data_IF_694059397156
#
_entry.id   IF_694059397156
#
_cell.length_a   1.000
_cell.length_b   1.000
_cell.length_c   1.000
_cell.angle_alpha   90.00
_cell.angle_beta   90.00
_cell.angle_gamma   90.00
#
_symmetry.space_group_name_H-M   'P 1'
#
loop_
_entity.id
_entity.type
_entity.pdbx_description
1 polymer ?
#
# COMPACT_ATOMS: atom_id res chain seq x y z
N UNK A 1 8.52 -17.90 29.87
CA UNK A 1 7.97 -18.30 28.74
C UNK A 1 7.34 -16.98 28.07
N UNK A 2 7.93 -16.61 27.15
CA UNK A 2 7.42 -15.29 26.19
C UNK A 2 6.03 -16.06 25.46
N UNK A 3 4.35 -15.46 26.02
CA UNK A 3 3.64 -15.94 25.38
C UNK A 3 4.10 -14.94 24.18
N UNK A 4 3.76 -15.61 22.64
CA UNK A 4 4.43 -14.68 21.33
C UNK A 4 3.88 -13.36 21.00
N UNK A 5 4.75 -12.63 20.40
CA UNK A 5 3.57 -11.24 20.11
C UNK A 5 2.70 -11.71 18.68
N UNK A 6 2.82 -13.09 18.09
CA UNK A 6 2.32 -13.35 16.78
C UNK A 6 1.23 -14.29 16.85
N UNK A 7 0.43 -14.42 16.44
CA UNK A 7 -0.76 -15.24 16.26
C UNK A 7 -0.86 -16.31 16.51
N UNK A 8 -1.44 -17.54 17.18
CA UNK A 8 -1.31 -18.89 16.92
C UNK A 8 -2.23 -19.73 16.75
N UNK A 9 -2.51 -19.10 15.38
CA UNK A 9 -2.96 -19.76 14.31
C UNK A 9 -2.38 -19.41 13.50
N UNK A 10 -2.65 -19.76 11.79
CA UNK A 10 -1.77 -19.74 10.51
C UNK A 10 -2.96 -19.11 9.55
N UNK A 11 -3.14 -18.23 8.10
CA UNK A 11 -3.84 -17.93 7.72
C UNK A 11 -4.30 -19.16 6.90
N UNK A 12 -5.25 -19.00 5.81
CA UNK A 12 -5.06 -19.75 4.34
C UNK A 12 -4.91 -18.92 2.99
N UNK A 13 -5.24 -17.70 3.55
CA UNK A 13 -4.54 -16.29 2.89
C UNK A 13 -3.88 -15.77 3.02
N UNK A 14 -2.97 -14.36 1.82
CA UNK A 14 -2.58 -13.13 2.60
C UNK A 14 -3.14 -12.33 1.90
N UNK A 15 -3.38 -10.84 2.11
CA UNK A 15 -3.59 -9.76 1.15
C UNK A 15 -2.32 -8.62 1.89
N UNK A 16 -1.56 -8.27 1.12
CA UNK A 16 -0.84 -7.10 1.20
C UNK A 16 -1.46 -5.74 0.46
N UNK A 17 -0.98 -4.73 1.58
CA UNK A 17 -0.56 -3.91 1.00
C UNK A 17 0.35 -3.38 -0.26
N UNK A 18 0.26 -2.17 -0.57
CA UNK A 18 1.74 -2.09 -1.62
C UNK A 18 2.48 -0.47 -1.30
N UNK A 19 1.80 0.15 -1.36
CA UNK A 19 2.75 1.92 -1.04
C UNK A 19 3.32 2.11 0.33
N UNK A 20 4.23 2.14 0.65
CA UNK A 20 4.75 2.33 1.82
C UNK A 20 5.12 0.59 2.57
N UNK A 21 4.52 -0.31 2.37
CA UNK A 21 4.11 -1.65 2.98
C UNK A 21 5.12 -2.02 1.65
N UNK A 22 4.63 -2.60 0.88
CA UNK A 22 6.25 -3.49 -0.28
C UNK A 22 6.38 -2.64 -1.41
N UNK A 23 6.43 -1.48 -1.21
CA UNK A 23 7.16 -0.77 -2.13
C UNK A 23 7.08 0.75 -1.41
N UNK A 24 8.44 1.40 -1.68
CA UNK A 24 8.80 2.60 -1.12
C UNK A 24 8.52 3.73 -2.36
N UNK A 25 6.80 4.06 -2.30
CA UNK A 25 6.79 4.96 -3.84
C UNK A 25 6.62 6.64 -2.88
N UNK A 26 6.96 6.62 -1.81
CA UNK A 26 6.92 8.09 -1.45
C UNK A 26 7.64 9.14 -2.01
N UNK A 27 9.07 8.84 -2.31
CA UNK A 27 10.15 9.32 -2.97
C UNK A 27 9.64 9.74 -4.26
N UNK A 28 8.92 8.93 -5.08
CA UNK A 28 8.73 8.68 -6.57
C UNK A 28 7.69 10.05 -6.11
N UNK A 29 6.62 9.84 -5.21
CA UNK A 29 5.38 10.81 -5.09
C UNK A 29 6.22 12.39 -4.92
N UNK A 30 6.89 12.71 -4.03
CA UNK A 30 7.54 14.44 -3.80
C UNK A 30 8.20 14.17 -5.23
N UNK A 31 9.28 13.30 -5.86
CA UNK A 31 9.65 13.92 -7.46
C UNK A 31 8.58 14.16 -8.56
N UNK A 32 7.68 13.29 -8.45
CA UNK A 32 6.54 13.95 -9.57
C UNK A 32 5.56 15.14 -9.59
N UNK A 33 5.63 15.50 -7.80
CA UNK A 33 5.03 16.62 -7.19
C UNK A 33 6.30 17.70 -8.04
N UNK A 34 7.31 17.64 -7.08
CA UNK A 34 8.36 18.38 -7.32
C UNK A 34 8.47 19.19 -9.39
N UNK A 35 8.52 18.21 -10.20
CA UNK A 35 8.33 18.39 -11.89
C UNK A 35 6.99 18.92 -12.04
N UNK A 36 5.89 18.67 -11.70
CA UNK A 36 4.57 19.21 -11.71
C UNK A 36 4.69 20.61 -11.57
N UNK A 37 4.91 21.09 -10.25
CA UNK A 37 5.02 22.26 -9.67
C UNK A 37 6.05 23.22 -11.05
N UNK A 38 7.39 22.77 -10.91
CA UNK A 38 8.21 23.22 -11.62
C UNK A 38 7.84 23.63 -13.23
N UNK A 39 6.91 22.46 -13.61
CA UNK A 39 6.16 22.96 -15.07
C UNK A 39 5.18 23.75 -14.94
N UNK A 40 5.25 24.63 -13.49
CA UNK A 40 4.44 26.03 -13.80
C UNK A 40 5.29 26.70 -12.74
N UNK A 41 6.43 26.54 -12.85
CA UNK A 41 7.56 27.60 -12.62
C UNK A 41 7.75 27.64 -10.71
N UNK A 42 6.58 26.84 -10.19
CA UNK A 42 6.72 27.56 -8.85
C UNK A 42 7.79 26.04 -8.16
N UNK A 43 8.40 26.89 -6.96
CA UNK A 43 8.94 25.68 -6.17
C UNK A 43 7.83 24.66 -5.46
N UNK A 44 8.51 23.14 -4.99
CA UNK A 44 8.15 22.41 -4.13
C UNK A 44 9.08 22.05 -3.11
N UNK A 45 8.48 22.74 -2.09
CA UNK A 45 9.26 22.40 -0.79
C UNK A 45 8.41 21.91 0.53
N UNK A 46 8.55 22.20 1.75
CA UNK A 46 7.76 21.76 2.73
C UNK A 46 6.76 21.98 2.86
N UNK A 47 6.27 23.00 2.60
CA UNK A 47 4.72 24.16 2.78
C UNK A 47 4.16 23.41 2.08
N UNK A 48 4.40 22.91 0.74
CA UNK A 48 3.84 22.52 -0.46
C UNK A 48 3.47 21.40 -0.48
N UNK A 49 4.56 20.22 0.28
CA UNK A 49 4.29 18.96 0.41
C UNK A 49 3.17 19.09 2.06
N UNK A 50 3.35 19.99 2.96
CA UNK A 50 2.21 19.85 3.43
C UNK A 50 0.86 20.24 3.31
N UNK A 51 0.64 20.77 2.06
CA UNK A 51 -0.68 20.83 1.09
C UNK A 51 -1.38 19.77 0.84
N UNK A 52 -0.62 18.62 0.47
CA UNK A 52 -0.68 16.96 -0.49
C UNK A 52 -0.61 15.57 0.69
N UNK A 53 -0.01 15.82 1.79
CA UNK A 53 0.74 15.07 2.35
C UNK A 53 -0.72 14.32 2.99
N UNK A 54 -0.95 12.55 2.97
CA UNK A 54 -1.98 12.10 3.58
C UNK A 54 -3.56 12.24 3.20
N UNK A 55 -3.40 12.80 1.64
CA UNK A 55 -4.41 13.38 1.19
C UNK A 55 -4.83 12.45 -0.25
N UNK A 56 -6.24 12.52 -0.65
CA UNK A 56 -6.30 11.02 -1.83
C UNK A 56 -5.56 12.10 -3.28
N UNK A 57 -5.25 11.39 -4.16
CA UNK A 57 -4.71 12.40 -4.98
C UNK A 57 -6.03 13.41 -5.41
N UNK A 58 -7.36 12.75 -5.87
CA UNK A 58 -7.86 14.04 -6.08
C UNK A 58 -8.26 15.39 -5.49
N UNK A 59 -8.03 15.41 -3.51
CA UNK A 59 -8.00 15.65 -3.08
C UNK A 59 -6.32 17.14 -2.65
N UNK A 60 -5.59 16.01 -3.32
CA UNK A 60 -4.20 17.26 -3.60
C UNK A 60 -4.14 17.37 -4.27
N UNK A 61 -4.72 17.32 -5.62
CA UNK A 61 -4.41 17.82 -6.94
C UNK A 61 -5.60 18.67 -7.27
N UNK A 62 -6.74 18.91 -6.43
CA UNK A 62 -7.53 19.62 -6.25
C UNK A 62 -7.39 21.36 -5.88
N UNK A 63 -6.08 20.96 -4.20
CA UNK A 63 -5.51 22.07 -3.63
C UNK A 63 -4.39 22.33 -4.33
N UNK A 64 -3.45 21.50 -5.44
CA UNK A 64 -2.27 21.90 -6.04
C UNK A 64 -3.08 22.86 -7.42
N UNK A 65 -4.14 22.97 -7.84
CA UNK A 65 -4.72 23.47 -8.79
C UNK A 65 -5.24 24.66 -8.40
N UNK A 66 -5.37 25.07 -7.36
CA UNK A 66 -5.82 26.42 -6.38
C UNK A 66 -4.36 27.30 -6.51
N UNK A 67 -3.18 26.61 -6.09
CA UNK A 67 -1.96 26.68 -5.53
C UNK A 67 -1.10 27.03 -7.22
N UNK A 68 -1.55 26.15 -8.55
CA UNK A 68 -1.39 27.09 -9.98
C UNK A 68 -1.93 27.97 -10.50
N UNK A 69 -3.36 28.70 -9.77
CA UNK A 69 -4.05 29.54 -10.14
C UNK A 69 -5.12 28.84 -11.30
N UNK A 70 -5.15 27.91 -11.19
CA UNK A 70 -6.11 27.27 -12.09
C UNK A 70 -7.11 26.22 -11.74
N UNK A 71 -8.41 27.03 -10.87
CA UNK A 71 -9.19 26.49 -10.17
C UNK A 71 -10.51 25.86 -10.89
N UNK A 72 -10.63 24.59 -10.40
CA UNK A 72 -11.45 23.49 -11.47
C UNK A 72 -11.00 22.44 -12.15
N UNK A 73 -9.57 23.09 -12.54
CA UNK A 73 -8.50 22.03 -13.23
C UNK A 73 -7.93 20.83 -12.64
N UNK A 74 -8.47 20.18 -11.26
CA UNK A 74 -8.11 19.30 -10.35
C UNK A 74 -8.23 18.07 -11.21
N UNK A 75 -9.57 17.61 -11.73
CA UNK A 75 -8.99 16.36 -12.26
C UNK A 75 -7.63 16.16 -13.65
N UNK A 76 -8.03 17.02 -14.48
CA UNK A 76 -6.60 17.45 -15.05
C UNK A 76 -5.25 17.51 -14.64
N UNK A 77 -4.70 17.95 -13.49
CA UNK A 77 -3.98 18.33 -12.74
C UNK A 77 -3.68 16.32 -12.30
N UNK A 78 -5.03 15.39 -11.27
CA UNK A 78 -4.77 14.52 -10.93
C UNK A 78 -4.13 13.61 -12.32
N UNK A 79 -4.49 13.37 -13.34
CA UNK A 79 -3.99 12.79 -14.98
C UNK A 79 -2.67 12.86 -14.93
N UNK A 80 -2.57 14.86 -14.84
CA UNK A 80 -0.52 14.51 -15.01
C UNK A 80 0.32 14.47 -14.17
N UNK A 81 -0.28 14.26 -13.06
CA UNK A 81 0.17 13.85 -11.88
C UNK A 81 0.48 12.39 -11.53
N UNK A 82 -0.74 11.41 -12.07
CA UNK A 82 -0.16 10.48 -12.26
C UNK A 82 0.49 9.61 -13.17
N UNK A 83 0.38 10.13 -14.00
CA UNK A 83 1.73 10.02 -15.38
C UNK A 83 2.73 10.15 -14.79
N UNK A 84 3.37 11.56 -13.95
CA UNK A 84 4.68 11.22 -13.58
C UNK A 84 4.84 10.02 -12.99
N UNK A 85 4.05 9.99 -11.04
CA UNK A 85 4.06 9.43 -10.55
C UNK A 85 4.88 7.78 -11.25
N UNK A 86 3.61 7.21 -12.45
CA UNK A 86 4.12 5.95 -12.60
C UNK A 86 5.05 5.99 -13.12
N UNK A 87 5.91 6.61 -13.91
CA UNK A 87 6.85 6.80 -14.66
C UNK A 87 8.34 7.10 -13.96
N UNK A 88 7.89 7.65 -12.62
CA UNK A 88 9.23 7.61 -11.36
C UNK A 88 8.82 6.70 -10.86
N UNK A 89 7.49 5.63 -10.29
CA UNK A 89 7.65 4.78 -9.99
C UNK A 89 8.64 3.75 -10.52
N UNK A 90 8.16 3.08 -12.03
CA UNK A 90 9.00 2.87 -13.09
C UNK A 90 10.00 2.29 -13.08
N UNK A 91 10.64 3.79 -13.33
CA UNK A 91 12.14 3.89 -12.85
C UNK A 91 13.18 3.50 -12.14
N UNK A 92 12.62 4.30 -10.53
CA UNK A 92 13.10 4.19 -9.59
C UNK A 92 12.57 3.43 -8.13
N UNK A 93 11.24 3.30 -8.24
CA UNK A 93 10.73 2.64 -7.00
C UNK A 93 11.16 1.59 -6.54
N UNK A 94 12.09 1.42 -4.75
CA UNK A 94 12.22 0.17 -3.85
C UNK A 94 11.54 -0.65 -3.86
N UNK A 95 11.82 -1.84 -3.54
CA UNK A 95 11.28 -2.57 -2.45
C UNK A 95 11.24 -2.40 -1.12
N UNK A 96 10.40 -2.47 -0.31
CA UNK A 96 10.71 -2.41 0.96
C UNK A 96 11.64 -3.22 1.66
N UNK A 97 12.33 -3.24 2.59
CA UNK A 97 13.55 -3.62 3.52
C UNK A 97 12.62 -4.80 3.91
N UNK A 98 13.03 -6.37 3.35
CA UNK A 98 12.45 -8.12 3.85
C UNK A 98 11.11 -7.82 3.06
N UNK A 99 10.79 -6.93 2.33
CA UNK A 99 9.03 -7.32 1.59
C UNK A 99 9.62 -8.55 0.29
N UNK A 100 10.12 -8.21 -0.49
CA UNK A 100 10.44 -9.79 -1.56
C UNK A 100 10.66 -11.05 -0.53
N UNK A 101 11.23 -10.98 0.25
CA UNK A 101 11.48 -12.33 1.15
C UNK A 101 10.06 -12.73 1.65
N UNK A 102 9.23 -12.03 2.63
CA UNK A 102 8.29 -11.96 3.53
C UNK A 102 7.28 -12.59 2.14
N UNK A 103 6.91 -12.02 1.06
CA UNK A 103 6.37 -11.96 -0.40
C UNK A 103 6.57 -13.68 -0.60
N UNK A 104 8.03 -13.91 -1.03
CA UNK A 104 8.39 -15.16 -1.57
C UNK A 104 8.15 -16.74 -0.08
N UNK A 105 8.06 -16.02 0.79
CA UNK A 105 8.02 -17.14 1.70
C UNK A 105 6.32 -17.29 2.21
N UNK A 106 5.50 -16.46 1.94
CA UNK A 106 4.02 -16.05 2.27
C UNK A 106 3.33 -17.22 1.16
N UNK A 107 4.00 -16.65 -0.16
CA UNK A 107 3.57 -17.62 -1.44
C UNK A 107 3.58 -18.98 -1.74
N UNK A 108 4.95 -19.25 -1.21
CA UNK A 108 4.90 -20.82 -1.18
C UNK A 108 4.30 -21.14 -0.34
N UNK A 109 3.53 -20.56 0.62
CA UNK A 109 2.67 -21.19 1.85
C UNK A 109 1.47 -21.41 1.69
N UNK A 110 0.68 -19.85 1.42
CA UNK A 110 -0.56 -20.02 1.04
C UNK A 110 -1.22 -18.81 -0.29
N UNK A 111 -2.08 -18.93 -1.14
CA UNK A 111 -2.06 -17.67 -2.01
C UNK A 111 -2.43 -16.76 -1.68
N UNK A 112 -1.86 -15.59 -2.27
CA UNK A 112 -1.97 -14.06 -1.52
C UNK A 112 -2.38 -12.99 -3.01
N UNK A 113 -2.47 -11.66 -2.05
CA UNK A 113 -2.74 -10.85 -3.55
C UNK A 113 -2.61 -9.83 -2.91
N UNK A 114 -2.38 -8.67 -3.57
CA UNK A 114 -2.11 -7.00 -3.13
C UNK A 114 -3.67 -6.34 -3.24
N UNK A 115 -3.74 -5.45 -2.63
CA UNK A 115 -4.88 -4.64 -2.57
C UNK A 115 -3.72 -2.85 -2.37
N UNK A 116 -4.45 -1.75 -2.79
CA UNK A 116 -3.68 -0.69 -3.11
C UNK A 116 -4.87 0.22 -3.30
N UNK A 117 -4.45 1.32 -2.97
CA UNK A 117 -5.14 2.95 -3.37
C UNK A 117 -4.93 3.49 -4.60
N UNK A 118 -3.40 2.81 -5.10
CA UNK A 118 -3.07 3.17 -6.63
C UNK A 118 -4.31 2.92 -7.34
N UNK A 119 -4.06 3.25 -8.51
CA UNK A 119 -4.34 3.07 -10.04
C UNK A 119 -3.73 2.04 -10.66
N UNK A 120 -4.09 1.05 -11.22
CA UNK A 120 -3.93 -0.11 -11.61
C UNK A 120 -2.82 -0.13 -12.43
N UNK A 121 -2.69 1.18 -13.45
CA UNK A 121 -1.42 1.03 -14.44
C UNK A 121 0.68 1.26 -13.08
N UNK A 122 -0.24 2.33 -12.22
CA UNK A 122 0.53 2.70 -11.06
C UNK A 122 1.19 1.51 -10.34
N UNK A 123 0.01 0.99 -9.66
CA UNK A 123 -0.08 -0.71 -8.79
C UNK A 123 1.10 -2.09 -10.28
N UNK A 124 0.50 -2.28 -11.56
CA UNK A 124 1.86 -2.80 -11.74
C UNK A 124 2.86 -2.34 -11.87
N UNK A 125 3.28 -0.90 -12.33
CA UNK A 125 4.59 -0.60 -12.16
C UNK A 125 5.41 -0.60 -10.89
N UNK A 126 4.69 -0.44 -9.78
CA UNK A 126 5.27 -0.62 -8.86
C UNK A 126 5.59 -2.05 -8.52
N UNK A 127 4.65 -3.27 -9.15
CA UNK A 127 4.95 -4.69 -8.77
C UNK A 127 6.03 -4.75 -9.69
N UNK A 128 5.85 -4.39 -11.12
CA UNK A 128 6.83 -4.88 -11.37
C UNK A 128 8.56 -4.42 -11.58
N UNK A 129 8.43 -3.28 -10.87
CA UNK A 129 9.85 -2.93 -10.10
C UNK A 129 10.06 -3.13 -9.48
N UNK A 130 9.57 -3.97 -8.52
CA UNK A 130 9.67 -4.42 -7.29
C UNK A 130 10.16 -5.86 -7.52
N UNK A 131 9.86 -6.10 -8.71
CA UNK A 131 10.08 -8.16 -8.69
C UNK A 131 9.30 -8.79 -8.36
N UNK A 132 7.67 -8.43 -7.81
CA UNK A 132 7.09 -9.32 -7.41
C UNK A 132 5.34 -9.54 -8.38
N UNK A 133 5.44 -9.11 -9.69
CA UNK A 133 4.82 -9.28 -10.45
C UNK A 133 3.89 -10.55 -10.60
N UNK A 134 5.24 -10.93 -10.67
CA UNK A 134 4.83 -13.19 -10.79
C UNK A 134 4.32 -13.76 -9.32
N UNK A 135 4.19 -12.91 -8.30
CA UNK A 135 3.97 -13.15 -7.01
C UNK A 135 2.89 -13.13 -7.16
N UNK A 136 1.75 -12.29 -7.42
CA UNK A 136 0.58 -12.12 -6.85
C UNK A 136 -0.47 -12.14 -8.24
N UNK A 137 -1.22 -13.73 -8.47
CA UNK A 137 -2.54 -13.48 -9.08
C UNK A 137 -3.64 -12.79 -9.11
N UNK A 138 -3.72 -12.22 -7.73
CA UNK A 138 -4.77 -11.87 -7.96
C UNK A 138 -4.20 -10.52 -7.13
N UNK A 139 -5.04 -9.18 -8.08
CA UNK A 139 -4.28 -7.52 -7.17
C UNK A 139 -5.29 -7.12 -7.29
N UNK A 140 -5.85 -5.78 -6.15
CA UNK A 140 -6.92 -4.98 -6.73
C UNK A 140 -6.51 -3.75 -6.71
N UNK A 141 -6.52 -2.49 -7.21
CA UNK A 141 -6.39 -1.74 -7.71
C UNK A 141 -7.71 -0.46 -7.52
N UNK A 142 -7.36 0.91 -6.94
CA UNK A 142 -8.56 1.72 -6.83
C UNK A 142 -9.60 2.10 -7.55
N UNK A 143 -8.87 2.06 -9.23
CA UNK A 143 -9.73 2.62 -10.34
C UNK A 143 -10.71 0.62 -10.60
N UNK A 144 -10.46 -0.39 -10.05
CA UNK A 144 -11.56 -1.50 -9.83
C UNK A 144 -12.62 -1.75 -8.91
N UNK A 145 -12.74 -0.86 -7.54
CA UNK A 145 -13.69 -0.68 -6.73
C UNK A 145 -14.34 0.60 -6.83
N UNK A 146 -15.93 0.38 -6.05
CA UNK A 146 -16.60 1.25 -6.04
C UNK A 146 -15.87 2.50 -4.72
N UNK A 147 -15.57 1.84 -3.76
CA UNK A 147 -14.91 2.84 -3.05
C UNK A 147 -13.96 1.77 -2.29
N UNK A 148 -12.76 2.90 -2.62
CA UNK A 148 -11.03 2.49 -1.95
C UNK A 148 -11.04 2.30 -0.65
N UNK A 149 -9.85 2.46 -0.18
CA UNK A 149 -9.36 2.55 1.79
C UNK A 149 -9.78 3.65 1.66
N UNK A 150 -10.75 3.74 2.72
CA UNK A 150 -10.49 3.18 3.97
C UNK A 150 -11.93 1.85 3.72
N UNK A 151 -13.08 2.50 3.09
CA UNK A 151 -13.93 1.22 2.83
C UNK A 151 -13.50 -0.08 2.52
N UNK A 152 -14.18 -1.73 3.23
CA UNK A 152 -13.64 -2.58 3.41
C UNK A 152 -13.45 -3.36 1.74
N UNK A 153 -14.06 -2.34 0.68
CA UNK A 153 -14.81 -3.35 -0.20
C UNK A 153 -13.47 -4.31 -1.32
N UNK A 154 -11.91 -3.79 -1.37
CA UNK A 154 -10.52 -3.73 -1.49
C UNK A 154 -10.41 -5.18 -0.84
N UNK A 155 -10.01 -5.21 0.19
CA UNK A 155 -10.47 -6.35 0.93
C UNK A 155 -11.54 -7.76 1.03
N UNK A 156 -12.83 -7.28 0.72
CA UNK A 156 -13.70 -8.58 0.62
C UNK A 156 -13.46 -8.87 -0.35
N UNK A 157 -12.87 -7.94 -1.81
CA UNK A 157 -12.85 -8.67 -3.59
C UNK A 157 -11.47 -9.25 -3.21
N UNK A 158 -10.17 -9.31 -2.10
CA UNK A 158 -9.43 -9.54 -2.15
C UNK A 158 -9.26 -11.13 -1.83
N UNK A 159 -10.30 -11.03 -0.68
CA UNK A 159 -10.69 -12.36 -0.09
C UNK A 159 -11.60 -13.24 -0.92
N UNK A 160 -12.51 -12.72 -1.63
CA UNK A 160 -12.93 -14.03 -2.89
C UNK A 160 -12.70 -14.14 -3.61
N UNK A 161 -11.47 -13.09 -4.35
CA UNK A 161 -10.92 -13.70 -5.63
C UNK A 161 -9.87 -14.75 -5.01
N UNK A 162 -9.62 -15.03 -3.77
CA UNK A 162 -8.65 -15.73 -3.04
C UNK A 162 -9.53 -17.72 -2.84
N UNK A 163 -10.73 -17.07 -2.99
CA UNK A 163 -11.96 -18.41 -2.58
C UNK A 163 -11.52 -18.47 -0.93
N UNK A 164 -11.33 -17.45 0.32
CA UNK A 164 -11.08 -17.50 1.37
C UNK A 164 -12.46 -16.74 2.13
N UNK A 165 -12.33 -17.32 3.54
CA UNK A 165 -13.54 -15.84 4.50
C UNK A 165 -12.51 -15.07 4.53
N UNK A 166 -12.52 -13.76 5.53
CA UNK A 166 -12.02 -12.68 5.78
C UNK A 166 -11.25 -12.84 6.60
N UNK A 167 -12.26 -13.46 7.59
CA UNK A 167 -11.61 -14.25 9.16
C UNK A 167 -10.73 -15.11 9.02
N UNK A 168 -10.37 -15.69 7.78
CA UNK A 168 -9.36 -16.87 7.62
C UNK A 168 -7.73 -16.19 6.67
N UNK A 169 -8.08 -15.05 6.20
CA UNK A 169 -6.94 -14.66 5.36
C UNK A 169 -5.94 -13.57 6.88
N UNK A 170 -4.87 -13.05 6.32
CA UNK A 170 -4.83 -11.88 6.96
C UNK A 170 -3.90 -11.13 6.25
N UNK A 171 -4.14 -9.58 6.59
CA UNK A 171 -3.44 -8.22 6.25
C UNK A 171 -2.96 -8.23 6.35
N UNK A 172 -1.60 -7.81 5.67
CA UNK A 172 -0.44 -6.60 5.69
C UNK A 172 -0.65 -5.67 5.79
N UNK A 173 -0.12 -4.40 6.22
CA UNK A 173 -0.63 -2.58 6.43
C UNK A 173 0.45 -1.95 7.14
N UNK A 174 0.53 -0.46 6.56
CA UNK A 174 1.48 0.46 6.86
C UNK A 174 0.58 1.74 7.23
N UNK A 175 -0.37 1.65 7.18
CA UNK A 175 -1.25 2.87 7.81
C UNK A 175 -2.85 2.63 8.03
N UNK A 176 -2.86 3.28 8.87
CA UNK A 176 -4.45 3.70 9.13
C UNK A 176 -5.34 4.10 8.44
N UNK A 177 -5.55 4.37 7.77
CA UNK A 177 -6.40 3.75 6.19
C UNK A 177 -6.62 2.35 5.84
N UNK A 178 -5.53 1.71 5.27
CA UNK A 178 -5.52 0.56 5.10
C UNK A 178 -5.98 -0.53 6.12
N UNK A 179 -5.60 -0.29 7.07
CA UNK A 179 -5.94 -0.85 8.54
C UNK A 179 -7.42 -0.69 8.75
N UNK A 180 -8.02 -0.11 8.72
CA UNK A 180 -9.70 0.20 9.05
C UNK A 180 -10.22 -0.64 7.48
N UNK A 181 -9.55 -0.64 6.58
CA UNK A 181 -10.28 -1.35 5.40
C UNK A 181 -10.39 -2.61 5.30
N UNK A 182 -8.97 -3.15 6.05
CA UNK A 182 -8.83 -4.74 6.15
C UNK A 182 -9.98 -4.96 7.51
N UNK A 183 -9.36 -4.18 8.59
CA UNK A 183 -10.64 -4.63 9.49
C UNK A 183 -12.14 -4.39 9.39
N UNK A 184 -12.49 -3.46 8.60
CA UNK A 184 -14.07 -3.12 7.62
C UNK A 184 -14.50 -4.66 7.42
N UNK A 185 -13.61 -5.24 6.54
CA UNK A 185 -13.92 -6.34 6.38
C UNK A 185 -13.42 -7.83 6.88
N UNK A 186 -13.28 -7.49 8.08
CA UNK A 186 -13.31 -8.38 9.16
C UNK A 186 -11.67 -9.59 8.80
N UNK A 187 -10.58 -8.99 8.52
CA UNK A 187 -9.98 -9.32 8.40
C UNK A 187 -8.36 -8.98 9.44
N UNK A 188 -8.15 -9.87 10.06
CA UNK A 188 -6.74 -9.35 11.04
C UNK A 188 -5.68 -8.90 10.32
N UNK A 189 -5.28 -7.98 11.02
CA UNK A 189 -4.15 -7.39 10.50
C UNK A 189 -2.72 -7.58 11.24
N UNK A 190 -1.51 -7.47 10.69
CA UNK A 190 -0.74 -7.05 10.78
C UNK A 190 0.04 -5.59 10.57
N UNK A 191 0.27 -4.98 11.32
CA UNK A 191 0.87 -3.57 11.33
C UNK A 191 2.09 -3.58 11.26
N UNK A 192 3.19 -2.78 10.03
CA UNK A 192 4.16 -2.51 9.80
C UNK A 192 4.25 -1.03 9.76
N UNK A 193 3.95 0.48 10.98
CA UNK A 193 3.57 1.31 10.56
C UNK A 193 4.95 1.95 9.81
N UNK A 194 5.09 2.89 9.22
CA UNK A 194 6.31 3.68 8.52
C UNK A 194 6.13 5.08 8.74
N UNK A 195 5.64 5.52 9.79
CA UNK A 195 5.23 7.13 10.70
C UNK A 195 5.37 7.47 12.44
N UNK A 196 4.89 5.85 12.85
CA UNK A 196 5.18 5.81 14.41
C UNK A 196 4.39 4.31 14.67
N UNK A 197 5.12 3.32 15.38
CA UNK A 197 4.82 2.29 16.30
C UNK A 197 3.74 2.18 17.40
N UNK A 198 4.10 3.77 18.40
CA UNK A 198 2.93 3.69 19.40
C UNK A 198 1.55 3.92 19.23
N UNK A 199 1.18 4.37 18.00
CA UNK A 199 -0.19 4.19 17.99
C UNK A 199 -0.98 3.70 16.72
N UNK A 200 -0.37 2.47 16.25
CA UNK A 200 -1.07 1.73 15.20
C UNK A 200 -2.02 0.78 15.76
N UNK A 201 -3.06 0.34 15.83
CA UNK A 201 -3.98 0.23 16.88
C UNK A 201 -4.37 -1.59 16.03
N UNK A 202 -2.82 -2.36 15.34
CA UNK A 202 -3.70 -3.59 14.61
C UNK A 202 -3.83 -4.78 15.81
N UNK A 203 -3.77 -5.72 15.28
CA UNK A 203 -3.85 -7.02 15.87
C UNK A 203 -2.52 -7.44 16.35
N UNK A 204 -1.72 -7.49 15.44
CA UNK A 204 -0.39 -7.25 15.67
C UNK A 204 0.46 -5.97 15.37
N UNK A 205 1.72 -5.60 15.92
CA UNK A 205 2.52 -4.71 15.20
C UNK A 205 4.00 -5.04 14.84
N UNK A 206 4.31 -5.06 13.82
CA UNK A 206 6.30 -5.13 13.44
C UNK A 206 6.93 -4.26 13.67
N UNK A 207 8.04 -4.02 13.67
CA UNK A 207 8.73 -3.26 13.49
C UNK A 207 9.18 -3.22 12.08
N UNK A 208 9.49 -4.17 11.46
CA UNK A 208 10.01 -4.26 10.05
C UNK A 208 9.07 -5.73 9.11
N UNK A 209 9.42 -5.90 8.28
CA UNK A 209 9.14 -6.69 7.25
C UNK A 209 10.16 -7.68 7.89
N UNK A 210 11.64 -7.47 7.88
CA UNK A 210 12.51 -8.05 8.29
C UNK A 210 12.39 -8.96 9.55
N UNK A 211 11.45 -8.34 10.36
CA UNK A 211 11.31 -9.06 11.70
C UNK A 211 12.00 -10.40 11.75
N UNK A 212 12.67 -10.85 12.92
CA UNK A 212 12.89 -12.75 12.71
C UNK A 212 11.64 -13.09 13.24
N UNK A 213 11.04 -12.73 14.41
CA UNK A 213 10.05 -13.48 14.80
C UNK A 213 8.61 -13.75 13.80
N UNK A 214 8.43 -12.49 13.05
CA UNK A 214 7.52 -12.59 11.80
C UNK A 214 8.19 -13.53 10.85
N UNK A 215 9.28 -13.36 10.30
CA UNK A 215 9.81 -14.14 9.13
C UNK A 215 9.69 -15.85 9.59
N UNK A 216 9.77 -16.00 10.94
CA UNK A 216 10.08 -17.46 11.63
C UNK A 216 8.65 -17.88 11.55
N UNK A 217 7.74 -17.03 11.88
CA UNK A 217 5.80 -17.65 12.34
C UNK A 217 6.04 -17.68 11.07
N UNK A 218 5.97 -17.29 9.42
CA UNK A 218 5.59 -17.35 8.49
C UNK A 218 6.12 -18.78 7.99
N UNK A 219 7.54 -19.15 8.68
CA UNK A 219 7.87 -19.88 7.80
C UNK A 219 7.24 -21.55 8.36
N UNK A 220 6.88 -21.21 9.53
CA UNK A 220 5.48 -22.51 9.95
C UNK A 220 4.47 -22.52 9.31
N UNK A 221 4.00 -21.80 8.61
CA UNK A 221 2.66 -21.70 7.89
C UNK A 221 2.77 -23.45 6.79
N UNK A 222 3.90 -23.22 6.32
CA UNK A 222 4.73 -24.81 5.25
C UNK A 222 4.17 -26.26 6.20
N UNK A 223 2.83 -26.86 6.15
CA UNK A 223 2.77 -28.07 6.84
C UNK A 223 3.32 -29.16 5.41
#
# INVERSE_FOLDING_TARGET
>A
MSEGRLFDWFPQAVVFDCDGLLMDTEPCWTVAETELFARRGLPFGPEQKALVIGKSVEAAAGAMAEVFGEPGTGATIAVELLGLVTEVVAAKAEAMPGARALVELAAAAVPIAVASNSPRALLEAALARGGLADAFPVSVAADEVESPKPDPEMYLTSCARLGVAPADALAFEDSMTGLRSARGAGVPVVGVPTLSHADFPADVVVPSLRDEELLSWVRRWRR
#
